data_IF_135871261325
#
_entry.id   IF_135871261325
#
_cell.length_a   1.000
_cell.length_b   1.000
_cell.length_c   1.000
_cell.angle_alpha   90.00
_cell.angle_beta   90.00
_cell.angle_gamma   90.00
#
_symmetry.space_group_name_H-M   'P 1'
#
loop_
_entity.id
_entity.type
_entity.pdbx_description
1 polymer ?
#
# COMPACT_ATOMS: atom_id res chain seq x y z
N UNK A 1 -17.90 9.54 5.36
CA UNK A 1 -18.86 10.60 5.50
C UNK A 1 -17.26 12.02 6.01
N UNK A 2 -16.68 11.11 7.43
CA UNK A 2 -15.27 11.65 8.14
C UNK A 2 -13.98 12.26 7.44
N UNK A 3 -14.45 12.30 6.03
CA UNK A 3 -12.95 12.19 5.31
C UNK A 3 -13.36 13.61 4.80
N UNK A 4 -14.70 13.85 4.58
CA UNK A 4 -15.41 15.47 4.04
C UNK A 4 -15.04 16.30 5.51
N UNK A 5 -15.70 15.87 6.59
CA UNK A 5 -15.33 16.52 7.77
C UNK A 5 -13.68 17.28 8.06
N UNK A 6 -13.11 16.34 8.02
CA UNK A 6 -11.36 16.74 8.18
C UNK A 6 -11.10 17.62 6.94
N UNK A 7 -11.78 17.62 5.88
CA UNK A 7 -11.36 18.56 4.74
C UNK A 7 -11.92 19.81 5.05
N UNK A 8 -13.09 19.73 5.76
CA UNK A 8 -14.22 20.76 5.73
C UNK A 8 -13.12 21.83 7.51
N UNK A 9 -12.76 20.86 8.15
CA UNK A 9 -11.74 21.06 9.73
C UNK A 9 -10.71 21.82 8.94
N UNK A 10 -9.91 21.76 7.73
CA UNK A 10 -8.49 21.78 7.83
C UNK A 10 -8.27 22.88 6.73
N UNK A 11 -9.64 23.13 6.25
CA UNK A 11 -9.59 24.28 5.54
C UNK A 11 -10.67 25.45 6.16
N UNK A 12 -11.27 25.22 7.74
CA UNK A 12 -11.66 26.03 8.30
C UNK A 12 -10.21 27.38 8.65
N UNK A 13 -10.61 28.25 8.74
CA UNK A 13 -9.54 29.10 9.41
C UNK A 13 -9.56 29.92 10.48
N UNK A 14 -9.02 30.39 11.09
CA UNK A 14 -9.19 30.81 12.52
C UNK A 14 -9.64 31.62 13.09
N UNK A 15 -10.52 32.41 12.32
CA UNK A 15 -11.83 33.27 12.29
C UNK A 15 -12.94 32.37 11.92
N UNK A 16 -12.93 31.08 12.34
CA UNK A 16 -14.09 30.13 11.88
C UNK A 16 -14.74 30.47 10.77
N UNK A 17 -14.15 31.26 9.25
CA UNK A 17 -14.76 30.97 8.24
C UNK A 17 -14.10 30.12 7.40
N UNK A 18 -14.72 29.26 6.93
CA UNK A 18 -14.42 27.91 5.77
C UNK A 18 -14.02 28.31 4.53
N UNK A 19 -12.61 28.12 3.76
CA UNK A 19 -12.46 28.43 2.43
C UNK A 19 -13.30 27.64 1.57
N UNK A 20 -14.25 27.89 1.37
CA UNK A 20 -14.74 27.05 0.14
C UNK A 20 -14.38 26.52 -0.73
N UNK A 21 -13.85 27.52 -1.11
CA UNK A 21 -12.42 26.99 -3.02
C UNK A 21 -11.96 26.33 -2.47
N UNK A 22 -11.01 26.39 -1.74
CA UNK A 22 -9.96 25.39 -1.31
C UNK A 22 -10.70 23.85 -0.49
N UNK A 23 -11.81 24.12 0.25
CA UNK A 23 -12.34 22.99 0.72
C UNK A 23 -12.73 21.80 -0.63
N UNK A 24 -13.72 22.61 -1.64
CA UNK A 24 -14.23 22.02 -2.52
C UNK A 24 -13.17 21.42 -3.41
N UNK A 25 -12.31 21.89 -3.88
CA UNK A 25 -11.07 21.83 -4.56
C UNK A 25 -10.60 20.26 -4.43
N UNK A 26 -10.22 20.52 -2.84
CA UNK A 26 -9.87 19.00 -2.16
C UNK A 26 -10.90 18.06 -1.50
N UNK A 27 -11.98 17.77 -1.89
CA UNK A 27 -12.93 17.25 -1.64
C UNK A 27 -13.20 16.61 -3.35
N UNK A 28 -13.14 17.37 -4.26
CA UNK A 28 -13.05 16.97 -5.81
C UNK A 28 -12.18 16.19 -6.19
N UNK A 29 -10.52 16.45 -5.58
CA UNK A 29 -9.53 15.65 -5.19
C UNK A 29 -9.44 14.07 -4.65
N UNK A 30 -10.44 13.99 -3.45
CA UNK A 30 -10.83 12.82 -2.67
C UNK A 30 -12.03 12.05 -2.97
N UNK A 31 -12.97 12.50 -3.61
CA UNK A 31 -14.03 12.02 -4.33
C UNK A 31 -14.09 11.40 -4.87
N UNK A 32 -13.04 10.91 -6.31
CA UNK A 32 -12.56 9.64 -6.60
C UNK A 32 -12.32 8.39 -5.97
N UNK A 33 -11.42 8.68 -5.26
CA UNK A 33 -10.54 7.72 -4.17
C UNK A 33 -11.64 7.37 -3.04
N UNK A 34 -12.40 8.29 -2.63
CA UNK A 34 -13.47 8.16 -1.57
C UNK A 34 -14.65 7.71 -1.59
N UNK A 35 -14.92 7.99 -2.48
CA UNK A 35 -16.71 8.00 -3.33
C UNK A 35 -16.85 7.54 -4.74
N UNK A 36 -18.06 6.60 -5.38
CA UNK A 36 -18.19 6.31 -6.69
C UNK A 36 -19.64 7.38 -6.99
N UNK A 37 -19.02 7.69 -7.99
CA UNK A 37 -20.07 9.26 -8.70
C UNK A 37 -21.74 8.36 -8.80
N UNK A 38 -22.31 8.85 -8.35
CA UNK A 38 -24.17 7.96 -8.38
C UNK A 38 -24.12 7.52 -9.83
N UNK A 39 -24.00 8.58 -10.85
CA UNK A 39 -24.16 8.40 -12.09
C UNK A 39 -23.44 7.25 -12.53
N UNK A 40 -22.14 7.50 -12.27
CA UNK A 40 -21.23 6.06 -12.41
C UNK A 40 -21.53 4.76 -12.04
N UNK A 41 -21.88 4.65 -10.43
CA UNK A 41 -22.84 3.70 -10.24
C UNK A 41 -23.99 3.36 -10.88
N UNK A 42 -24.92 4.50 -10.99
CA UNK A 42 -25.95 4.42 -11.78
C UNK A 42 -25.78 3.34 -13.16
N UNK A 43 -24.80 3.90 -13.94
CA UNK A 43 -24.48 3.46 -15.33
C UNK A 43 -23.67 1.63 -15.05
N UNK A 44 -23.01 1.53 -14.23
CA UNK A 44 -22.62 0.60 -14.21
C UNK A 44 -23.66 -0.25 -13.34
N UNK A 45 -24.26 -0.62 -12.86
CA UNK A 45 -25.24 -1.06 -12.22
C UNK A 45 -26.19 -1.49 -13.49
N UNK A 46 -26.59 -0.76 -14.36
CA UNK A 46 -27.36 -0.14 -15.46
C UNK A 46 -26.47 -1.57 -16.72
N UNK A 47 -25.07 -1.33 -17.16
CA UNK A 47 -24.89 -2.22 -17.52
C UNK A 47 -24.77 -3.66 -16.95
N UNK A 48 -24.28 -3.90 -15.61
CA UNK A 48 -24.35 -4.89 -15.08
C UNK A 48 -25.77 -6.04 -15.14
N UNK A 49 -26.48 -5.26 -15.01
CA UNK A 49 -28.47 -5.27 -15.32
C UNK A 49 -28.10 -5.82 -16.48
N UNK A 50 -28.66 -5.21 -18.24
CA UNK A 50 -27.95 -5.55 -19.55
C UNK A 50 -26.92 -6.69 -19.85
N UNK A 51 -26.04 -6.82 -18.73
CA UNK A 51 -24.99 -7.78 -19.21
C UNK A 51 -25.37 -9.05 -18.66
N UNK A 52 -25.79 -9.16 -17.50
CA UNK A 52 -26.58 -10.28 -16.89
C UNK A 52 -28.02 -11.02 -18.03
N UNK A 53 -28.62 -10.08 -18.08
CA UNK A 53 -29.88 -10.53 -19.07
C UNK A 53 -29.32 -10.91 -20.56
N UNK A 54 -28.38 -10.72 -21.01
CA UNK A 54 -27.60 -11.19 -22.09
C UNK A 54 -27.38 -11.89 -21.94
N UNK A 55 -26.30 -12.40 -20.86
CA UNK A 55 -26.29 -14.07 -20.25
C UNK A 55 -27.53 -14.93 -20.29
N UNK A 56 -28.23 -14.48 -19.81
CA UNK A 56 -29.44 -15.29 -19.47
C UNK A 56 -29.94 -15.54 -20.82
N UNK A 57 -30.05 -14.53 -21.86
CA UNK A 57 -30.36 -14.32 -23.33
C UNK A 57 -29.54 -15.58 -24.26
N UNK A 58 -28.17 -15.46 -23.69
CA UNK A 58 -27.30 -16.52 -24.85
C UNK A 58 -27.35 -17.17 -23.97
N UNK A 59 -27.56 -17.86 -22.86
CA UNK A 59 -28.19 -19.22 -21.97
C UNK A 59 -29.07 -20.33 -22.10
N UNK A 60 -30.29 -19.17 -22.66
CA UNK A 60 -31.69 -19.55 -23.10
C UNK A 60 -31.66 -19.52 -24.79
N UNK A 61 -30.51 -19.11 -25.47
CA UNK A 61 -30.02 -19.53 -27.28
C UNK A 61 -29.02 -20.76 -27.48
N UNK A 62 -28.45 -20.73 -26.39
CA UNK A 62 -27.32 -22.20 -26.58
C UNK A 62 -27.91 -23.23 -25.74
N UNK A 63 -29.43 -23.60 -25.76
CA UNK A 63 -29.17 -24.61 -24.86
C UNK A 63 -29.38 -26.06 -25.59
N UNK A 64 -29.10 -25.54 -26.91
CA UNK A 64 -29.36 -26.92 -28.00
C UNK A 64 -28.22 -27.20 -28.57
N UNK A 65 -26.89 -26.36 -28.24
CA UNK A 65 -25.37 -26.36 -28.63
C UNK A 65 -24.47 -27.17 -27.90
N UNK A 66 -24.30 -28.49 -28.08
CA UNK A 66 -23.18 -28.57 -26.64
C UNK A 66 -21.62 -28.49 -26.83
N UNK A 67 -21.27 -27.83 -28.03
CA UNK A 67 -19.86 -27.23 -28.43
C UNK A 67 -19.60 -25.95 -27.32
N UNK A 68 -20.95 -25.40 -27.14
CA UNK A 68 -20.80 -23.84 -26.90
C UNK A 68 -21.41 -24.40 -25.33
N UNK A 69 -22.34 -25.25 -24.71
CA UNK A 69 -22.33 -25.28 -23.36
C UNK A 69 -21.04 -25.51 -22.79
N UNK A 70 -20.11 -26.98 -23.44
CA UNK A 70 -19.04 -26.72 -23.19
C UNK A 70 -17.79 -25.36 -23.01
N UNK A 71 -17.98 -24.74 -23.72
CA UNK A 71 -17.38 -23.19 -23.85
C UNK A 71 -17.58 -22.34 -22.59
N UNK A 72 -19.45 -22.62 -22.14
CA UNK A 72 -19.53 -21.96 -21.45
C UNK A 72 -19.32 -22.63 -19.84
N UNK A 73 -19.21 -23.96 -19.76
CA UNK A 73 -18.67 -24.63 -18.44
C UNK A 73 -17.23 -24.67 -18.31
N UNK A 74 -16.84 -24.09 -19.18
CA UNK A 74 -15.10 -24.41 -19.03
C UNK A 74 -14.78 -22.41 -18.53
N UNK A 75 -15.61 -21.35 -19.19
CA UNK A 75 -15.24 -20.09 -18.94
C UNK A 75 -15.83 -19.93 -17.15
N UNK A 76 -17.17 -20.88 -16.78
CA UNK A 76 -17.35 -20.68 -15.78
C UNK A 76 -16.10 -21.36 -14.54
N UNK A 77 -16.02 -22.31 -14.65
CA UNK A 77 -14.73 -22.57 -14.13
C UNK A 77 -13.60 -22.09 -13.96
N UNK A 78 -12.61 -21.62 -15.24
CA UNK A 78 -12.04 -20.26 -15.32
C UNK A 78 -12.49 -18.79 -14.51
N UNK A 79 -13.52 -18.84 -14.36
CA UNK A 79 -14.33 -17.45 -13.56
C UNK A 79 -14.29 -17.62 -12.10
N UNK A 80 -14.44 -19.35 -11.66
CA UNK A 80 -14.76 -19.14 -10.02
C UNK A 80 -13.03 -19.62 -9.83
N UNK A 81 -12.35 -20.05 -10.34
CA UNK A 81 -11.16 -19.76 -10.50
C UNK A 81 -10.39 -18.31 -9.79
N UNK A 82 -10.61 -17.70 -10.94
CA UNK A 82 -10.11 -16.61 -11.07
C UNK A 82 -10.76 -15.62 -9.58
N UNK A 83 -11.85 -15.92 -9.37
CA UNK A 83 -12.67 -15.25 -8.38
C UNK A 83 -11.97 -15.95 -7.19
N UNK A 84 -11.67 -17.22 -7.13
CA UNK A 84 -10.83 -17.72 -5.81
C UNK A 84 -9.44 -17.03 -5.54
N UNK A 85 -8.80 -17.31 -6.68
CA UNK A 85 -7.21 -16.15 -7.10
C UNK A 85 -7.63 -14.85 -6.82
N UNK A 86 -8.30 -14.06 -7.04
CA UNK A 86 -8.15 -12.48 -6.75
C UNK A 86 -8.60 -12.83 -4.98
N UNK A 87 -9.68 -14.09 -4.40
CA UNK A 87 -9.92 -13.54 -3.09
C UNK A 87 -8.33 -14.16 -2.14
N UNK A 88 -7.88 -14.66 -2.49
CA UNK A 88 -6.65 -15.39 -2.12
C UNK A 88 -5.59 -14.33 -2.26
N UNK A 89 -5.25 -13.78 -3.09
CA UNK A 89 -4.65 -12.42 -3.34
C UNK A 89 -5.01 -11.54 -2.24
N UNK A 90 -6.54 -11.11 -2.49
CA UNK A 90 -6.69 -9.74 -1.47
C UNK A 90 -6.79 -9.69 0.16
N UNK A 91 -6.84 -11.27 0.34
CA UNK A 91 -6.15 -11.87 1.68
C UNK A 91 -4.98 -11.83 2.10
N UNK A 92 -4.36 -12.15 1.17
CA UNK A 92 -2.69 -12.36 1.51
C UNK A 92 -1.91 -11.03 1.29
N UNK A 93 -2.51 -9.97 0.52
CA UNK A 93 -1.74 -8.78 0.80
C UNK A 93 -2.18 -7.80 1.63
N UNK A 94 -3.70 -7.87 1.88
CA UNK A 94 -4.13 -7.06 3.67
C UNK A 94 -3.01 -7.90 4.36
N UNK A 95 -3.31 -8.96 4.63
CA UNK A 95 -2.56 -9.92 5.73
C UNK A 95 -1.01 -9.61 6.35
N UNK A 96 -0.32 -9.59 4.88
CA UNK A 96 1.45 -9.33 4.75
C UNK A 96 1.64 -8.15 5.11
N UNK A 97 0.79 -7.35 5.01
CA UNK A 97 0.15 -5.72 4.93
C UNK A 97 0.29 -5.30 6.97
N UNK A 98 -1.06 -6.16 7.11
CA UNK A 98 -1.22 -6.05 8.45
C UNK A 98 0.42 -6.73 9.10
N UNK A 99 0.97 -8.05 9.00
CA UNK A 99 1.63 -8.52 9.61
C UNK A 99 2.78 -7.54 9.63
N UNK A 100 3.14 -7.02 8.49
CA UNK A 100 4.80 -6.01 8.26
C UNK A 100 4.16 -5.18 9.03
N UNK A 101 3.60 -3.89 9.18
CA UNK A 101 3.03 -3.11 10.21
C UNK A 101 3.44 -3.21 11.17
N UNK A 102 3.05 -4.38 11.85
CA UNK A 102 3.21 -5.05 13.49
C UNK A 102 4.72 -5.46 13.64
N UNK A 103 5.54 -5.63 12.56
CA UNK A 103 6.69 -5.95 12.92
C UNK A 103 6.99 -7.49 13.04
N UNK A 104 6.07 -8.48 11.57
CA UNK A 104 6.32 -9.80 11.88
C UNK A 104 7.73 -9.88 10.81
N UNK A 105 8.97 -10.63 12.14
CA UNK A 105 9.94 -10.94 11.23
C UNK A 105 9.94 -12.08 10.00
N UNK A 106 8.88 -12.79 9.82
CA UNK A 106 8.68 -14.20 9.10
C UNK A 106 6.91 -14.06 8.77
N UNK A 107 6.73 -13.03 7.64
CA UNK A 107 5.28 -12.89 6.92
C UNK A 107 4.85 -14.33 6.85
N UNK A 108 5.78 -14.92 5.71
CA UNK A 108 5.18 -16.31 5.24
C UNK A 108 4.72 -17.46 6.62
N UNK A 109 5.67 -17.60 7.74
CA UNK A 109 5.08 -18.38 9.03
C UNK A 109 3.72 -17.30 9.66
N UNK A 110 3.93 -16.52 9.70
CA UNK A 110 2.82 -15.53 10.41
C UNK A 110 1.43 -15.83 9.83
N UNK A 111 1.43 -16.12 8.33
CA UNK A 111 0.32 -16.45 7.29
C UNK A 111 0.21 -17.97 7.72
N UNK A 112 0.85 -18.79 7.73
CA UNK A 112 0.71 -20.02 7.91
C UNK A 112 0.01 -20.27 9.57
N UNK A 113 0.79 -19.45 10.66
CA UNK A 113 -0.40 -19.00 11.50
C UNK A 113 -1.87 -18.99 11.56
N UNK A 114 -2.01 -17.80 11.13
CA UNK A 114 -3.81 -17.60 11.03
C UNK A 114 -4.03 -18.20 10.51
N UNK A 115 -3.70 -19.48 9.87
CA UNK A 115 -5.02 -20.34 8.96
C UNK A 115 -5.46 -19.49 7.86
N UNK A 116 -6.87 -20.16 7.72
CA UNK A 116 -7.93 -19.17 6.79
C UNK A 116 -8.58 -18.08 6.87
N UNK A 117 -8.58 -17.54 6.02
CA UNK A 117 -9.20 -16.14 6.44
C UNK A 117 -10.08 -15.55 5.50
N UNK A 118 -11.03 -15.40 6.14
CA UNK A 118 -12.37 -14.62 5.04
C UNK A 118 -11.92 -13.32 4.58
N UNK A 119 -12.86 -12.80 3.55
CA UNK A 119 -12.92 -11.39 3.22
C UNK A 119 -14.79 -11.56 3.92
N UNK A 120 -14.70 -9.76 4.76
CA UNK A 120 -16.35 -9.63 4.88
C UNK A 120 -17.12 -8.90 3.61
N UNK A 121 -18.39 -8.07 3.93
CA UNK A 121 -18.70 -7.66 2.60
C UNK A 121 -18.19 -6.53 1.88
N UNK A 122 -17.62 -6.09 2.39
CA UNK A 122 -16.48 -4.82 2.07
C UNK A 122 -15.39 -5.15 1.50
N UNK A 123 -15.13 -6.44 1.86
CA UNK A 123 -13.81 -6.80 0.74
C UNK A 123 -12.62 -6.74 1.60
N UNK A 124 -12.79 -6.67 3.03
CA UNK A 124 -11.93 -6.38 4.04
C UNK A 124 -11.44 -7.63 4.62
N UNK A 125 -10.50 -8.37 5.50
CA UNK A 125 -10.23 -9.39 5.76
C UNK A 125 -11.04 -9.74 7.49
N UNK A 126 -11.99 -10.02 7.54
CA UNK A 126 -12.57 -10.78 8.85
C UNK A 126 -11.76 -10.43 9.78
N UNK A 127 -11.95 -9.77 11.29
CA UNK A 127 -11.14 -9.68 12.12
C UNK A 127 -9.67 -9.16 12.20
N UNK A 128 -9.19 -8.98 10.54
CA UNK A 128 -7.97 -8.75 10.55
C UNK A 128 -6.98 -8.25 11.69
N UNK A 129 -7.32 -6.98 12.94
CA UNK A 129 -6.37 -6.59 13.52
C UNK A 129 -6.16 -7.46 14.83
N UNK A 130 -7.55 -8.19 15.04
CA UNK A 130 -8.00 -9.18 16.04
C UNK A 130 -6.88 -10.52 16.46
N UNK A 131 -7.09 -10.98 14.90
CA UNK A 131 -6.31 -11.70 14.49
C UNK A 131 -4.75 -11.46 14.66
N UNK A 132 -4.12 -10.33 13.88
CA UNK A 132 -2.90 -10.12 14.07
C UNK A 132 -2.46 -9.72 15.41
N UNK A 133 -3.32 -9.51 16.45
CA UNK A 133 -3.07 -9.13 17.43
C UNK A 133 -3.21 -10.15 18.16
N UNK A 134 -3.95 -10.76 18.25
CA UNK A 134 -3.74 -12.45 18.73
C UNK A 134 -2.63 -13.02 18.67
N UNK A 135 -2.54 -13.55 17.47
CA UNK A 135 -1.21 -13.89 17.13
C UNK A 135 -0.08 -13.40 17.44
N UNK A 136 0.65 -11.86 17.41
CA UNK A 136 1.44 -11.19 18.32
C UNK A 136 1.48 -11.52 19.69
N UNK A 137 0.68 -11.73 20.41
CA UNK A 137 0.38 -12.51 21.59
C UNK A 137 0.77 -13.53 21.82
N UNK A 138 0.55 -14.80 20.80
CA UNK A 138 1.13 -16.31 20.82
C UNK A 138 2.40 -16.23 20.40
N UNK A 139 3.13 -15.60 19.56
CA UNK A 139 4.31 -16.07 19.31
C UNK A 139 5.31 -14.30 19.59
N UNK A 140 5.11 -13.78 20.19
CA UNK A 140 5.95 -12.72 20.28
C UNK A 140 6.76 -12.27 19.92
N UNK A 141 8.10 -13.59 19.88
CA UNK A 141 9.58 -13.20 19.29
C UNK A 141 9.52 -13.32 18.07
N UNK A 142 8.34 -13.73 17.41
CA UNK A 142 8.55 -13.60 15.82
C UNK A 142 7.83 -12.23 15.66
N UNK A 143 7.47 -11.01 16.25
CA UNK A 143 7.28 -10.10 15.88
C UNK A 143 8.21 -8.60 16.63
N UNK A 144 8.91 -7.83 16.20
CA UNK A 144 9.65 -6.96 16.20
C UNK A 144 9.41 -6.07 17.65
N UNK A 145 10.04 -6.37 18.75
CA UNK A 145 9.79 -5.37 19.53
C UNK A 145 9.28 -4.13 19.69
N UNK A 146 8.79 -3.19 19.04
CA UNK A 146 8.53 -2.21 19.11
C UNK A 146 9.49 -1.19 20.82
N UNK A 147 10.36 -0.95 20.20
CA UNK A 147 11.09 0.10 21.11
C UNK A 147 9.83 1.22 21.11
N UNK A 148 9.54 1.40 21.88
CA UNK A 148 8.41 2.85 22.28
C UNK A 148 9.45 3.88 22.32
N UNK A 149 10.03 3.96 20.99
CA UNK A 149 10.13 5.91 21.17
C UNK A 149 9.11 6.73 21.49
N UNK A 150 8.82 7.07 22.29
CA UNK A 150 8.89 8.34 23.23
C UNK A 150 8.78 8.68 24.42
N UNK A 151 9.88 9.60 24.20
CA UNK A 151 10.98 9.64 25.81
C UNK A 151 12.36 9.56 26.45
N UNK A 152 13.01 10.35 26.32
CA UNK A 152 13.97 10.38 27.00
C UNK A 152 15.01 9.35 26.71
N UNK A 153 16.37 9.28 25.84
CA UNK A 153 17.57 9.12 25.61
C UNK A 153 17.90 9.41 24.49
N UNK A 154 18.40 10.33 24.01
CA UNK A 154 20.01 10.85 23.30
C UNK A 154 21.14 10.11 23.82
N UNK A 155 21.01 9.27 23.81
CA UNK A 155 22.40 8.61 23.40
C UNK A 155 22.93 7.73 22.23
N UNK A 156 23.05 8.43 21.19
CA UNK A 156 23.85 8.14 20.51
C UNK A 156 24.23 6.30 19.66
N UNK A 157 23.24 6.34 18.64
CA UNK A 157 23.91 4.93 18.02
C UNK A 157 24.71 5.02 17.08
N UNK A 158 25.91 4.06 18.05
CA UNK A 158 26.97 3.85 16.18
C UNK A 158 26.05 2.65 15.43
N UNK A 159 26.19 3.12 14.20
CA UNK A 159 25.85 2.29 13.15
C UNK A 159 26.84 0.96 13.11
N UNK A 160 26.29 0.24 13.40
CA UNK A 160 27.19 -1.49 12.94
C UNK A 160 26.51 -2.18 12.09
N UNK A 161 26.30 -1.32 10.98
CA UNK A 161 25.79 -2.14 9.40
C UNK A 161 26.35 -1.78 8.10
N UNK A 162 27.53 -1.26 8.16
CA UNK A 162 27.97 -0.61 6.71
C UNK A 162 29.81 -0.78 6.74
N UNK A 163 30.47 -0.57 5.61
CA UNK A 163 31.69 -0.83 5.27
C UNK A 163 32.18 0.05 6.54
N UNK A 164 33.80 -0.56 7.03
CA UNK A 164 34.46 0.05 7.64
C UNK A 164 35.68 0.23 6.90
N UNK A 165 35.96 1.85 6.44
CA UNK A 165 36.97 1.71 6.08
C UNK A 165 38.54 1.60 7.07
N UNK A 166 39.36 0.45 6.68
CA UNK A 166 40.43 0.16 7.35
C UNK A 166 41.39 1.27 7.12
N UNK A 167 42.11 2.03 8.26
CA UNK A 167 42.85 3.14 8.24
C UNK A 167 44.21 2.76 7.89
N UNK A 168 44.47 2.70 6.87
CA UNK A 168 45.87 2.12 6.16
C UNK A 168 46.87 2.96 7.09
N UNK A 169 47.24 3.99 7.77
CA UNK A 169 48.31 4.61 8.24
C UNK A 169 49.30 5.08 7.50
N UNK A 170 48.85 5.28 6.40
CA UNK A 170 49.61 6.10 5.47
C UNK A 170 49.59 7.22 5.62
N UNK A 171 50.90 7.88 6.29
CA UNK A 171 51.16 9.32 5.83
C UNK A 171 50.33 10.35 5.30
N UNK A 172 49.30 10.84 5.47
CA UNK A 172 48.67 11.60 4.80
C UNK A 172 49.69 12.79 4.23
N UNK A 173 49.60 12.60 2.84
CA UNK A 173 50.67 13.76 1.98
C UNK A 173 50.63 15.00 2.63
N UNK A 174 52.01 15.09 2.29
CA UNK A 174 51.96 17.16 2.89
C UNK A 174 50.92 17.70 1.45
N UNK A 175 50.25 18.65 2.07
CA UNK A 175 50.05 19.47 1.17
C UNK A 175 50.95 20.09 0.51
N UNK A 176 51.33 20.79 -1.07
CA UNK A 176 52.48 21.34 -1.40
C UNK A 176 52.11 22.79 -0.87
N UNK A 177 52.85 23.49 -0.67
CA UNK A 177 53.15 24.71 0.29
C UNK A 177 52.54 25.56 -0.77
N UNK A 178 51.59 26.45 -1.40
CA UNK A 178 51.75 27.64 -1.62
C UNK A 178 52.55 28.21 -2.67
N UNK A 179 52.05 27.58 -3.70
CA UNK A 179 52.26 29.10 -5.01
C UNK A 179 51.82 28.42 -6.13
N UNK A 180 51.04 29.04 -6.87
CA UNK A 180 49.99 28.30 -8.30
C UNK A 180 51.29 28.16 -9.04
N UNK A 181 51.38 27.42 -9.31
CA UNK A 181 52.63 27.23 -10.70
C UNK A 181 52.40 27.77 -11.98
N UNK A 182 51.07 28.31 -11.91
CA UNK A 182 50.78 29.23 -13.50
C UNK A 182 50.85 30.53 -13.19
N UNK A 183 51.04 30.82 -11.94
CA UNK A 183 51.05 32.65 -11.48
C UNK A 183 52.27 33.28 -12.04
N UNK A 184 53.38 32.47 -12.34
CA UNK A 184 54.40 33.48 -13.04
C UNK A 184 54.12 33.12 -14.72
N UNK A 185 53.46 31.82 -15.24
CA UNK A 185 53.16 32.25 -16.76
C UNK A 185 52.29 33.03 -17.07
N UNK A 186 51.23 33.71 -15.99
CA UNK A 186 49.81 34.92 -16.49
C UNK A 186 50.64 36.10 -16.59
N UNK A 187 52.08 36.39 -15.58
CA UNK A 187 52.82 37.65 -15.75
C UNK A 187 53.32 37.74 -16.98
N UNK A 188 53.58 37.25 -18.12
CA UNK A 188 54.02 37.20 -19.10
C UNK A 188 52.95 37.86 -20.31
N UNK A 189 52.26 37.85 -19.92
CA UNK A 189 50.71 38.54 -21.16
C UNK A 189 50.03 39.69 -20.62
N UNK A 190 51.10 40.37 -19.43
CA UNK A 190 50.29 41.63 -19.22
C UNK A 190 51.42 42.75 -19.47
#
# INVERSE_FOLDING_TARGET
MEWIKQILAKHTKEDGTLDMEAANKEIDKEFPVNAVPKDQYNNLSSQLAEANKTLKSLEAKTKDNPDVQKELADLKEKADALEKENKDLKINSQVSAALQSVGAKDIDYALFKLGELELDKDGNVKDLESKVKNLKASIPDYFEKKDTLDDKSKKKAENKAGYQPIDNKLPKGKEPNEKDPFEAILSKYE
#
